data_IF_213126019563
#
_entry.id   IF_213126019563
#
_cell.length_a   1.000
_cell.length_b   1.000
_cell.length_c   1.000
_cell.angle_alpha   90.00
_cell.angle_beta   90.00
_cell.angle_gamma   90.00
#
_symmetry.space_group_name_H-M   'P 1'
#
loop_
_entity.id
_entity.type
_entity.pdbx_description
1 polymer ?
#
# COMPACT_ATOMS: atom_id res chain seq x y z
N UNK A 1 27.22 -12.86 -16.52
CA UNK A 1 27.39 -13.15 -15.21
C UNK A 1 26.43 -12.12 -14.82
N UNK A 2 24.88 -12.67 -15.28
CA UNK A 2 23.83 -11.52 -15.09
C UNK A 2 23.18 -12.05 -13.23
N UNK A 3 23.61 -11.36 -12.69
CA UNK A 3 22.30 -11.70 -11.46
C UNK A 3 21.19 -11.40 -11.54
N UNK A 4 20.26 -12.02 -11.45
CA UNK A 4 18.66 -12.25 -11.89
C UNK A 4 18.27 -11.67 -10.43
N UNK A 5 18.01 -9.93 -10.92
CA UNK A 5 16.89 -9.19 -10.10
C UNK A 5 15.70 -9.52 -9.46
N UNK A 6 15.70 -10.59 -8.67
CA UNK A 6 14.59 -10.96 -8.17
C UNK A 6 13.57 -9.93 -7.19
N UNK A 7 12.19 -9.67 -7.85
CA UNK A 7 12.00 -8.00 -7.12
C UNK A 7 11.77 -8.13 -5.44
N UNK A 8 12.79 -7.74 -4.70
CA UNK A 8 12.46 -8.01 -2.90
C UNK A 8 11.18 -7.66 -2.70
N UNK A 9 10.50 -6.88 -2.94
CA UNK A 9 9.18 -6.75 -2.73
C UNK A 9 8.53 -8.04 -2.10
N UNK A 10 8.02 -9.14 -3.28
CA UNK A 10 7.96 -10.66 -2.81
C UNK A 10 8.10 -10.99 -1.84
N UNK A 11 9.59 -11.16 -1.38
CA UNK A 11 10.59 -11.85 0.08
C UNK A 11 9.79 -10.74 1.21
N UNK A 12 9.88 -9.77 1.19
CA UNK A 12 9.60 -9.63 2.46
C UNK A 12 8.07 -9.71 2.71
N UNK A 13 6.92 -9.64 2.11
CA UNK A 13 5.50 -9.50 1.37
C UNK A 13 5.21 -11.15 2.46
N UNK A 14 6.21 -12.00 1.64
CA UNK A 14 6.03 -13.54 1.61
C UNK A 14 6.61 -14.26 3.25
N UNK A 15 7.66 -13.66 4.18
CA UNK A 15 7.92 -13.36 5.54
C UNK A 15 7.10 -12.85 6.02
N UNK A 16 6.15 -11.90 5.69
CA UNK A 16 5.04 -11.50 6.74
C UNK A 16 3.97 -11.90 6.65
N UNK A 17 3.42 -12.62 5.83
CA UNK A 17 2.21 -13.72 5.36
C UNK A 17 2.64 -14.81 5.87
N UNK A 18 3.97 -15.36 6.21
CA UNK A 18 4.22 -16.74 6.52
C UNK A 18 3.32 -17.34 7.78
N UNK A 19 2.97 -18.33 7.53
CA UNK A 19 2.43 -19.07 9.16
C UNK A 19 2.64 -19.17 10.05
N UNK A 20 4.19 -19.19 10.47
CA UNK A 20 5.16 -18.70 11.10
C UNK A 20 5.58 -17.54 11.54
N UNK A 21 5.08 -16.58 11.03
CA UNK A 21 5.48 -15.16 10.92
C UNK A 21 5.35 -14.74 12.47
N UNK A 22 4.00 -15.02 12.88
CA UNK A 22 3.56 -14.51 14.60
C UNK A 22 4.16 -15.74 15.90
N UNK A 23 4.54 -16.62 15.19
CA UNK A 23 4.92 -17.53 16.34
C UNK A 23 6.11 -17.29 17.46
N UNK A 24 5.53 -17.48 18.43
CA UNK A 24 6.49 -16.94 20.09
C UNK A 24 6.49 -15.26 20.12
N UNK A 25 5.84 -14.75 19.12
CA UNK A 25 5.31 -12.88 19.45
C UNK A 25 5.07 -12.51 20.54
N UNK A 26 4.85 -13.26 21.64
CA UNK A 26 4.26 -13.14 23.11
C UNK A 26 5.76 -12.85 24.13
N UNK A 27 6.48 -13.87 23.55
CA UNK A 27 7.79 -14.18 23.77
C UNK A 27 8.83 -13.55 24.21
N UNK A 28 9.09 -12.96 22.63
CA UNK A 28 10.12 -11.95 22.31
C UNK A 28 10.04 -10.65 23.61
N UNK A 29 11.45 -10.35 23.27
CA UNK A 29 11.67 -8.82 24.02
C UNK A 29 10.86 -8.10 23.06
N UNK A 30 10.56 -6.70 23.96
CA UNK A 30 9.61 -5.76 23.40
C UNK A 30 10.45 -5.17 22.42
N UNK A 31 11.55 -4.39 22.18
CA UNK A 31 12.84 -4.57 21.13
C UNK A 31 12.63 -4.85 19.88
N UNK A 32 12.71 -6.09 19.81
CA UNK A 32 12.14 -6.97 18.09
C UNK A 32 11.16 -7.17 18.40
N UNK A 33 10.21 -7.62 19.29
CA UNK A 33 8.66 -6.91 18.67
C UNK A 33 8.21 -6.32 18.20
N UNK A 34 8.84 -4.76 18.42
CA UNK A 34 9.02 -3.41 18.04
C UNK A 34 9.26 -3.09 16.37
N UNK A 35 10.81 -3.83 16.10
CA UNK A 35 11.54 -4.24 14.75
C UNK A 35 10.09 -4.85 13.49
N UNK A 36 9.59 -6.30 14.61
CA UNK A 36 8.94 -6.72 13.73
C UNK A 36 7.77 -6.08 13.21
N UNK A 37 6.68 -5.35 14.21
CA UNK A 37 5.78 -4.48 13.66
C UNK A 37 6.38 -3.28 12.52
N UNK A 38 7.71 -2.54 13.34
CA UNK A 38 7.83 -1.85 11.89
C UNK A 38 8.37 -2.49 10.56
N UNK A 39 8.77 -3.50 10.24
CA UNK A 39 8.73 -4.32 8.53
C UNK A 39 7.10 -4.69 8.21
N UNK A 40 6.54 -4.95 9.51
CA UNK A 40 4.95 -5.30 9.16
C UNK A 40 4.16 -3.66 8.59
N UNK A 41 4.68 -2.71 9.01
CA UNK A 41 4.09 -1.52 8.81
C UNK A 41 4.87 -0.96 7.30
N UNK A 42 5.99 -1.18 7.43
CA UNK A 42 6.25 -1.08 6.05
C UNK A 42 6.24 -1.44 4.89
N UNK A 43 5.82 -2.45 4.63
CA UNK A 43 4.98 -3.61 3.88
C UNK A 43 3.29 -3.32 3.59
N UNK A 44 2.93 -2.19 5.00
CA UNK A 44 1.09 -1.93 4.64
C UNK A 44 1.53 -0.89 4.10
N UNK A 45 2.58 0.11 4.41
CA UNK A 45 2.55 1.65 3.70
C UNK A 45 3.13 1.07 1.84
N UNK A 46 3.89 0.22 1.70
CA UNK A 46 4.16 -0.46 0.36
C UNK A 46 3.28 -0.76 -0.47
N UNK A 47 2.70 -1.61 0.31
CA UNK A 47 1.16 -2.27 -0.40
C UNK A 47 -0.21 -1.13 -0.34
N UNK A 48 -0.10 -0.48 0.53
CA UNK A 48 -1.14 0.51 0.13
C UNK A 48 -0.87 2.00 -0.77
N UNK A 49 0.98 1.97 -1.14
CA UNK A 49 1.02 3.26 -2.32
C UNK A 49 1.25 2.37 -3.28
N UNK A 50 0.92 1.37 -3.67
CA UNK A 50 0.59 0.38 -5.11
C UNK A 50 -0.76 -0.03 -5.05
N UNK A 51 -1.37 -0.12 -3.93
CA UNK A 51 -3.13 0.08 -4.42
C UNK A 51 -3.22 1.80 -5.15
N UNK A 52 -2.64 2.65 -4.51
CA UNK A 52 -3.12 4.43 -4.69
C UNK A 52 -2.52 4.20 -6.31
N UNK A 53 -1.88 3.83 -6.66
CA UNK A 53 -1.39 4.07 -7.94
C UNK A 53 -2.06 3.10 -9.58
N UNK A 54 -2.51 1.88 -8.88
CA UNK A 54 -3.27 1.11 -9.62
C UNK A 54 -4.82 1.85 -9.21
N UNK A 55 -5.22 2.25 -8.49
CA UNK A 55 -6.82 3.08 -8.52
C UNK A 55 -6.78 4.17 -9.17
N UNK A 56 -5.62 4.94 -9.36
CA UNK A 56 -5.55 6.34 -9.84
C UNK A 56 -5.40 5.94 -11.30
N UNK A 57 -5.08 5.17 -12.03
CA UNK A 57 -4.76 5.03 -13.35
C UNK A 57 -6.21 4.23 -13.45
N UNK A 58 -6.93 2.81 -12.50
CA UNK A 58 -8.54 2.69 -12.71
C UNK A 58 -8.97 3.66 -13.09
N UNK A 59 -8.98 4.66 -12.53
CA UNK A 59 -10.24 5.98 -12.36
C UNK A 59 -10.14 6.77 -13.41
N UNK A 60 -8.44 7.16 -14.61
CA UNK A 60 -8.33 8.08 -15.66
C UNK A 60 -8.81 6.89 -16.47
N UNK A 61 -8.47 5.80 -16.79
CA UNK A 61 -8.92 4.69 -17.76
C UNK A 61 -10.87 5.17 -18.03
N UNK A 62 -11.68 5.17 -16.60
CA UNK A 62 -12.34 5.33 -16.72
C UNK A 62 -13.37 6.34 -16.67
N UNK A 63 -12.92 7.14 -16.37
CA UNK A 63 -12.80 8.48 -17.06
C UNK A 63 -12.58 8.49 -18.60
N UNK A 64 -11.99 7.81 -18.89
CA UNK A 64 -11.59 7.92 -20.79
C UNK A 64 -12.99 7.48 -21.30
N UNK A 65 -12.90 5.69 -21.02
CA UNK A 65 -15.11 5.43 -21.66
C UNK A 65 -15.93 6.18 -20.81
N UNK A 66 -15.84 6.70 -19.79
CA UNK A 66 -17.07 8.19 -19.44
C UNK A 66 -17.31 8.91 -20.25
N UNK A 67 -16.35 9.40 -21.50
CA UNK A 67 -16.14 10.28 -22.34
C UNK A 67 -16.62 10.33 -23.35
N UNK A 68 -16.29 8.57 -24.07
CA UNK A 68 -16.28 8.15 -25.15
C UNK A 68 -18.05 8.11 -25.20
N UNK A 69 -18.19 7.50 -24.46
CA UNK A 69 -20.13 7.18 -23.73
C UNK A 69 -20.70 8.24 -23.96
N UNK A 70 -20.12 9.63 -23.91
CA UNK A 70 -20.88 10.26 -23.77
C UNK A 70 -21.50 10.94 -22.38
N UNK A 71 -21.17 10.52 -21.16
CA UNK A 71 -21.44 10.24 -20.16
C UNK A 71 -20.53 11.53 -19.30
N UNK A 72 -19.65 12.00 -19.79
CA UNK A 72 -18.38 13.38 -19.10
C UNK A 72 -18.21 14.00 -20.74
N UNK A 73 -18.37 15.42 -19.93
CA UNK A 73 -17.92 16.52 -21.76
C UNK A 73 -16.61 17.36 -21.26
N UNK A 74 -15.77 16.88 -19.79
CA UNK A 74 -14.95 17.47 -19.29
C UNK A 74 -13.53 16.76 -19.89
N UNK A 75 -12.90 17.38 -20.54
CA UNK A 75 -11.13 16.40 -20.72
C UNK A 75 -10.38 15.97 -19.65
N UNK A 76 -9.85 15.24 -20.08
CA UNK A 76 -9.30 14.35 -18.99
C UNK A 76 -8.07 15.12 -17.96
N UNK A 77 -7.49 16.33 -18.42
CA UNK A 77 -6.92 16.86 -17.94
C UNK A 77 -7.68 18.12 -17.44
N UNK A 78 -8.79 18.86 -17.98
CA UNK A 78 -9.26 19.76 -16.66
C UNK A 78 -9.94 18.50 -15.65
N UNK A 79 -10.78 17.26 -15.74
CA UNK A 79 -11.50 17.22 -14.65
C UNK A 79 -10.73 16.31 -14.14
N UNK A 80 -9.06 16.00 -14.07
CA UNK A 80 -8.35 15.45 -13.13
C UNK A 80 -8.23 15.28 -11.58
N UNK A 81 -7.98 16.71 -11.45
CA UNK A 81 -8.42 16.67 -9.38
C UNK A 81 -9.67 15.45 -9.11
N UNK A 82 -10.62 16.01 -9.63
CA UNK A 82 -12.02 15.18 -10.03
C UNK A 82 -12.09 13.96 -9.55
N UNK A 83 -11.02 13.36 -10.96
CA UNK A 83 -11.22 12.16 -11.52
C UNK A 83 -10.75 11.27 -10.32
N UNK A 84 -9.27 12.05 -9.72
CA UNK A 84 -8.15 11.27 -8.60
C UNK A 84 -9.00 11.63 -7.21
N UNK A 85 -10.21 12.43 -6.67
CA UNK A 85 -10.80 12.78 -5.70
C UNK A 85 -11.13 11.41 -5.12
N UNK A 86 -10.61 10.90 -3.73
CA UNK A 86 -11.30 9.76 -2.79
C UNK A 86 -12.82 10.18 -2.59
N UNK A 87 -13.57 9.20 -3.03
CA UNK A 87 -14.70 8.60 -2.88
C UNK A 87 -15.19 9.49 -1.42
N UNK A 88 -16.43 9.37 -1.02
CA UNK A 88 -16.39 10.23 0.67
C UNK A 88 -16.50 8.60 1.38
N UNK A 89 -15.60 8.58 2.02
CA UNK A 89 -15.46 6.95 2.64
C UNK A 89 -16.70 6.76 3.91
N UNK A 90 -17.08 6.31 4.03
CA UNK A 90 -17.79 5.59 5.28
C UNK A 90 -16.89 6.14 6.35
N UNK A 91 -17.58 6.83 7.84
CA UNK A 91 -16.53 6.90 8.87
C UNK A 91 -15.77 6.07 8.91
N UNK A 92 -14.27 6.52 9.11
CA UNK A 92 -13.52 5.30 9.59
C UNK A 92 -13.89 4.92 10.97
N UNK A 93 -13.68 3.51 11.44
CA UNK A 93 -13.77 3.33 12.69
C UNK A 93 -12.66 3.15 13.09
N UNK A 94 -11.71 3.18 12.39
CA UNK A 94 -10.45 3.50 13.48
C UNK A 94 -9.65 4.99 13.46
N UNK A 95 -9.28 5.12 14.65
CA UNK A 95 -9.07 6.04 15.20
C UNK A 95 -7.46 7.00 14.40
N UNK A 96 -7.47 7.99 13.56
CA UNK A 96 -6.66 8.31 12.73
C UNK A 96 -4.91 7.80 13.17
N UNK A 97 -4.36 7.12 12.60
CA UNK A 97 -3.27 6.55 12.53
C UNK A 97 -1.89 7.85 12.46
N UNK A 98 -1.22 8.48 13.02
CA UNK A 98 0.31 8.99 12.21
C UNK A 98 0.89 7.91 11.73
N UNK A 99 1.36 8.08 10.68
CA UNK A 99 2.18 7.30 9.65
C UNK A 99 3.50 8.54 9.42
N UNK A 100 4.79 8.29 9.84
CA UNK A 100 5.76 8.80 8.82
C UNK A 100 6.39 7.91 8.09
N UNK A 101 6.51 6.72 8.20
CA UNK A 101 6.93 5.58 6.83
C UNK A 101 6.82 5.85 5.70
N UNK A 102 7.65 6.17 4.79
CA UNK A 102 7.45 6.79 3.56
C UNK A 102 7.87 4.89 2.75
N UNK A 103 6.99 5.14 1.74
CA UNK A 103 6.63 3.84 0.59
C UNK A 103 8.31 3.24 -0.01
N UNK A 104 8.92 1.93 0.77
CA UNK A 104 10.09 1.92 0.65
C UNK A 104 10.26 1.52 -1.62
N UNK A 105 11.33 2.11 -2.20
CA UNK A 105 11.98 1.95 -3.36
C UNK A 105 10.45 2.38 -4.32
N UNK A 106 9.89 3.50 -3.64
CA UNK A 106 9.09 3.92 -4.65
C UNK A 106 9.28 3.64 -6.13
N UNK A 107 10.57 3.86 -6.69
CA UNK A 107 10.27 3.79 -8.24
C UNK A 107 10.24 2.40 -8.77
N UNK A 108 10.70 1.04 -7.99
CA UNK A 108 10.68 0.53 -8.37
C UNK A 108 9.62 -0.49 -8.45
N UNK A 109 8.58 0.08 -7.66
CA UNK A 109 7.02 0.13 -7.33
C UNK A 109 6.60 0.37 -8.36
N UNK A 110 6.83 1.45 -8.93
CA UNK A 110 6.64 2.83 -9.79
C UNK A 110 6.11 1.82 -10.75
N UNK A 111 7.84 1.04 -11.63
CA UNK A 111 8.04 0.84 -12.58
C UNK A 111 7.26 -0.67 -12.44
N UNK A 112 7.34 -1.55 -11.83
CA UNK A 112 6.14 -2.43 -11.70
C UNK A 112 4.84 -2.13 -12.18
N UNK A 113 3.75 -1.23 -11.47
CA UNK A 113 2.89 -0.56 -12.17
C UNK A 113 2.92 -0.59 -13.25
N UNK A 114 3.47 0.09 -14.02
CA UNK A 114 4.15 0.48 -15.43
C UNK A 114 3.82 -0.71 -16.19
N UNK A 115 4.52 -1.76 -16.02
CA UNK A 115 5.04 -2.99 -15.97
C UNK A 115 3.66 -3.53 -16.44
N UNK A 116 2.84 -3.38 -15.53
CA UNK A 116 1.59 -4.06 -15.62
C UNK A 116 0.59 -2.98 -16.67
N UNK A 117 0.96 -2.24 -16.87
CA UNK A 117 -0.05 -1.43 -17.76
C UNK A 117 1.01 -1.04 -19.28
N UNK A 118 1.89 -1.58 -19.50
CA UNK A 118 2.59 -1.55 -20.82
C UNK A 118 2.13 -1.45 -22.04
N UNK A 119 1.49 -2.58 -21.95
CA UNK A 119 0.21 -3.06 -23.25
C UNK A 119 -0.41 -1.89 -23.76
N UNK A 120 -0.65 -0.83 -22.63
CA UNK A 120 -1.98 -0.10 -22.80
C UNK A 120 -0.98 1.62 -23.20
N UNK A 121 -0.02 1.61 -22.65
CA UNK A 121 0.82 2.70 -23.12
C UNK A 121 -0.06 4.20 -22.46
N UNK A 122 -0.09 4.23 -21.06
CA UNK A 122 -0.82 5.12 -20.65
C UNK A 122 -0.82 6.71 -20.68
N UNK A 123 0.54 6.86 -21.68
CA UNK A 123 0.74 8.04 -21.94
C UNK A 123 0.30 9.04 -22.88
N UNK A 124 -1.51 8.16 -23.66
CA UNK A 124 -2.13 8.60 -24.70
C UNK A 124 -3.23 7.16 -24.65
N UNK A 125 -3.85 7.90 -23.41
CA UNK A 125 -5.02 7.13 -23.21
C UNK A 125 -6.05 7.53 -24.24
N UNK A 126 -6.34 8.35 -24.97
CA UNK A 126 -6.66 9.39 -25.75
C UNK A 126 -7.00 8.15 -26.99
N UNK A 127 -6.11 8.00 -26.92
CA UNK A 127 -5.39 7.29 -28.69
C UNK A 127 -5.52 5.42 -28.54
N UNK A 128 -6.05 5.44 -27.95
CA UNK A 128 -6.02 3.28 -27.28
C UNK A 128 -7.66 3.37 -28.13
N UNK A 129 -7.62 2.02 -28.34
CA UNK A 129 -9.59 1.46 -28.39
C UNK A 129 -10.38 1.18 -27.45
N UNK A 130 -11.43 0.90 -27.48
CA UNK A 130 -12.48 1.17 -26.90
C UNK A 130 -12.10 -0.48 -25.68
N UNK A 131 -11.88 -1.12 -26.77
CA UNK A 131 -11.44 -2.78 -25.88
C UNK A 131 -10.05 -2.96 -25.70
N UNK A 132 -8.83 -2.31 -25.74
CA UNK A 132 -7.64 -1.80 -24.46
C UNK A 132 -7.83 -1.52 -23.95
N UNK A 133 -9.02 -0.36 -23.08
CA UNK A 133 -9.36 0.12 -22.27
C UNK A 133 -9.96 -0.57 -21.55
N UNK A 134 -10.75 -1.80 -22.06
CA UNK A 134 -11.57 -2.48 -21.43
C UNK A 134 -10.79 -3.82 -20.69
N UNK A 135 -9.79 -3.98 -21.69
CA UNK A 135 -8.97 -5.31 -21.14
C UNK A 135 -7.90 -4.62 -19.92
N UNK A 136 -7.42 -3.43 -20.47
CA UNK A 136 -6.77 -3.02 -18.91
C UNK A 136 -7.13 -3.06 -17.88
N UNK A 137 -8.36 -2.02 -18.09
CA UNK A 137 -9.64 -2.14 -16.71
C UNK A 137 -9.83 -3.29 -15.49
N UNK A 138 -9.98 -4.14 -17.19
CA UNK A 138 -10.14 -5.41 -16.08
C UNK A 138 -8.54 -6.09 -15.56
N UNK A 139 -7.79 -5.96 -16.56
CA UNK A 139 -6.38 -6.44 -15.68
C UNK A 139 -5.91 -6.07 -14.30
N UNK A 140 -6.06 -4.17 -14.58
CA UNK A 140 -5.57 -3.67 -13.28
C UNK A 140 -6.32 -3.55 -12.29
N UNK A 141 -7.98 -4.28 -12.66
CA UNK A 141 -8.75 -4.49 -11.58
C UNK A 141 -8.70 -5.72 -10.65
N UNK A 142 -8.31 -6.56 -11.23
CA UNK A 142 -7.84 -8.26 -10.58
C UNK A 142 -6.84 -7.65 -9.88
N UNK A 143 -5.59 -7.27 -10.21
CA UNK A 143 -4.28 -7.00 -9.23
C UNK A 143 -4.92 -5.57 -8.01
N UNK A 144 -5.82 -4.66 -8.05
CA UNK A 144 -6.32 -4.18 -7.26
C UNK A 144 -7.22 -5.26 -5.92
N UNK A 145 -7.87 -6.15 -6.40
CA UNK A 145 -8.24 -7.17 -5.86
C UNK A 145 -6.94 -7.79 -4.46
N UNK A 146 -5.84 -8.14 -5.85
CA UNK A 146 -5.31 -9.03 -5.37
C UNK A 146 -3.83 -8.78 -4.08
N UNK A 147 -4.03 -6.59 -4.93
CA UNK A 147 -2.83 -6.33 -3.34
C UNK A 147 -3.91 -6.00 -1.93
N UNK A 148 -5.16 -5.62 -2.45
CA UNK A 148 -6.65 -5.32 -1.24
C UNK A 148 -6.44 -6.24 -0.36
N UNK A 149 -6.46 -7.76 -1.06
CA UNK A 149 -6.51 -8.82 -0.23
C UNK A 149 -5.05 -9.17 0.68
N UNK A 150 -3.96 -8.77 0.12
CA UNK A 150 -2.31 -8.66 0.55
C UNK A 150 -2.67 -7.79 1.80
N UNK A 151 -2.57 -6.51 1.88
CA UNK A 151 -3.19 -5.59 2.57
C UNK A 151 -3.59 -5.67 3.40
N UNK A 152 -4.94 -6.68 3.24
CA UNK A 152 -5.76 -6.42 4.52
C UNK A 152 -4.71 -7.64 5.29
N UNK A 153 -4.36 -8.93 4.99
CA UNK A 153 -3.60 -10.01 5.47
C UNK A 153 -2.19 -9.17 6.09
N UNK A 154 -1.83 -8.18 5.98
CA UNK A 154 -0.27 -7.81 6.25
C UNK A 154 -1.32 -6.85 7.59
N UNK A 155 -2.45 -5.96 7.45
CA UNK A 155 -3.19 -5.56 8.33
C UNK A 155 -3.50 -6.02 9.92
N UNK A 156 -3.95 -7.50 9.48
CA UNK A 156 -4.24 -8.47 10.23
C UNK A 156 -2.97 -8.79 11.53
N UNK A 157 -1.58 -8.87 10.86
CA UNK A 157 -0.63 -9.17 11.38
C UNK A 157 0.03 -7.81 12.46
N UNK A 158 -0.22 -7.04 11.57
CA UNK A 158 -0.09 -5.49 11.98
C UNK A 158 -0.88 -5.25 13.73
N UNK A 159 -1.94 -5.67 13.39
CA UNK A 159 -3.33 -5.61 14.35
C UNK A 159 -2.73 -5.98 15.95
N UNK A 160 -2.46 -8.18 15.25
CA UNK A 160 -1.70 -8.86 16.42
C UNK A 160 -0.37 -8.29 16.87
N UNK A 161 0.66 -7.63 16.61
CA UNK A 161 1.48 -6.90 16.76
C UNK A 161 1.66 -5.87 17.48
N UNK A 162 0.58 -4.87 17.37
CA UNK A 162 0.06 -3.52 18.01
C UNK A 162 -0.31 -4.13 19.13
N UNK A 163 -1.54 -5.17 19.65
CA UNK A 163 -2.21 -5.83 20.48
C UNK A 163 -1.23 -6.13 21.45
N UNK A 164 -0.03 -7.04 21.44
CA UNK A 164 1.16 -7.42 21.95
C UNK A 164 1.29 -5.98 22.85
N UNK A 165 1.74 -5.38 22.00
CA UNK A 165 2.75 -4.22 22.46
C UNK A 165 1.63 -3.44 23.57
N UNK A 166 0.49 -3.46 23.02
CA UNK A 166 -0.64 -2.45 24.16
C UNK A 166 -0.87 -2.92 25.24
N UNK A 167 -0.96 -5.00 25.07
CA UNK A 167 -0.96 -5.49 26.36
C UNK A 167 0.57 -5.15 27.60
N UNK A 168 1.48 -5.65 26.51
CA UNK A 168 2.44 -4.91 27.77
C UNK A 168 2.73 -3.89 28.40
N UNK A 169 2.18 -2.65 27.53
CA UNK A 169 2.27 -1.48 28.62
C UNK A 169 0.70 -1.38 29.34
N UNK A 170 -0.12 -1.72 29.13
CA UNK A 170 -0.97 -2.11 30.66
C UNK A 170 -1.37 -2.95 31.45
N UNK A 171 -0.13 -3.88 31.26
CA UNK A 171 0.43 -5.04 32.33
C UNK A 171 1.44 -4.25 32.99
N UNK A 172 1.90 -3.43 32.24
CA UNK A 172 3.44 -2.71 33.27
C UNK A 172 4.76 -3.24 32.86
N UNK A 173 4.70 -4.24 31.60
CA UNK A 173 5.53 -5.24 31.06
C UNK A 173 6.83 -4.17 30.28
N UNK A 174 6.25 -3.05 30.16
CA UNK A 174 6.92 -1.93 29.28
C UNK A 174 6.81 -0.81 29.79
N UNK A 175 7.88 0.35 30.10
CA UNK A 175 7.63 1.42 30.06
C UNK A 175 7.79 2.63 29.09
N UNK A 176 6.95 3.77 29.14
CA UNK A 176 6.77 4.63 28.29
C UNK A 176 8.27 5.40 28.30
N UNK A 177 8.89 5.51 29.60
CA UNK A 177 10.25 6.01 29.65
C UNK A 177 11.64 5.91 28.27
N UNK A 178 11.20 4.69 27.98
CA UNK A 178 12.36 3.90 27.24
C UNK A 178 11.91 4.34 25.56
N UNK A 179 11.32 5.19 25.52
CA UNK A 179 10.49 5.55 24.18
C UNK A 179 11.43 6.93 24.00
N UNK A 180 11.43 7.40 24.83
CA UNK A 180 11.99 9.20 25.29
C UNK A 180 13.80 8.80 25.52
N UNK A 181 13.99 8.09 26.04
CA UNK A 181 15.91 7.79 25.99
C UNK A 181 16.60 7.00 24.73
N UNK A 182 15.64 6.77 23.76
CA UNK A 182 16.25 6.38 22.57
C UNK A 182 16.00 7.22 21.61
N UNK A 183 15.57 9.06 21.61
CA UNK A 183 15.57 9.63 20.28
C UNK A 183 16.65 10.57 20.79
N UNK A 184 17.41 10.65 19.63
CA UNK A 184 18.81 11.20 19.55
C UNK A 184 18.07 13.03 20.22
N UNK A 185 18.61 13.27 21.77
CA UNK A 185 18.13 14.73 21.59
C UNK A 185 18.47 15.69 20.21
N UNK A 186 17.39 16.05 18.96
CA UNK A 186 17.71 16.90 18.20
C UNK A 186 18.44 18.00 18.99
N UNK A 187 19.32 18.50 19.09
CA UNK A 187 19.93 20.17 19.43
C UNK A 187 18.99 20.91 18.53
N UNK A 188 18.74 21.77 18.69
CA UNK A 188 18.05 23.24 17.67
C UNK A 188 19.42 23.68 17.53
#
# INVERSE_FOLDING_TARGET
MEEPTTPQGSRRIDRVLAEDFLDGVMAIPLPELRELRAEVEQEEVDLSFLRRMIQGRLDILRAEVSRRDGTSTATLVEGLAAILADAPRPPARGLGRHTTVEPSRADSRRRSVEALVADVDLSDVAARTTAELADAISALSQEEVGISAKRRAVQDVMDTCSAEITRRYRDGEADVAALLAEQPTSAV
#
